data_IF_405878157598
#
_entry.id   IF_405878157598
#
_cell.length_a   1.000
_cell.length_b   1.000
_cell.length_c   1.000
_cell.angle_alpha   90.00
_cell.angle_beta   90.00
_cell.angle_gamma   90.00
#
_symmetry.space_group_name_H-M   'P 1'
#
loop_
_entity.id
_entity.type
_entity.pdbx_description
1 polymer ?
#
# COMPACT_ATOMS: atom_id res chain seq x y z
N UNK A 1 -5.14 44.90 8.88
CA UNK A 1 -5.68 43.51 9.63
C UNK A 1 -5.31 44.01 10.91
N UNK A 2 -6.16 43.71 11.87
CA UNK A 2 -6.04 43.62 13.54
C UNK A 2 -6.35 42.71 13.96
N UNK A 3 -5.42 42.23 14.59
CA UNK A 3 -5.39 40.87 15.67
C UNK A 3 -5.05 41.11 16.74
N UNK A 4 -5.58 40.42 17.37
CA UNK A 4 -5.47 39.94 19.32
C UNK A 4 -3.91 40.16 19.37
N UNK A 5 -2.91 38.68 18.65
CA UNK A 5 -2.29 38.21 18.91
C UNK A 5 -1.64 37.11 17.61
N UNK A 6 -0.05 37.74 17.93
CA UNK A 6 0.86 36.53 17.06
C UNK A 6 0.42 35.26 16.83
N UNK A 7 0.01 34.72 17.86
CA UNK A 7 -0.79 32.99 18.09
C UNK A 7 -1.46 33.10 16.97
N UNK A 8 -2.86 34.15 16.90
CA UNK A 8 -4.35 33.78 16.55
C UNK A 8 -3.95 34.20 15.09
N UNK A 9 -2.42 34.67 14.41
CA UNK A 9 -2.21 34.91 12.75
C UNK A 9 -2.14 33.76 11.77
N UNK A 10 -1.25 33.01 12.91
CA UNK A 10 -0.15 31.79 12.29
C UNK A 10 0.24 31.03 12.87
N UNK A 11 0.13 29.64 12.71
CA UNK A 11 0.55 28.57 13.39
C UNK A 11 2.53 28.14 13.63
N UNK A 12 2.78 28.78 13.08
CA UNK A 12 4.49 28.63 12.47
C UNK A 12 4.98 29.40 12.34
N UNK A 13 6.53 30.39 12.48
CA UNK A 13 6.97 31.34 12.29
C UNK A 13 6.88 31.46 10.92
N UNK A 14 7.48 30.49 9.81
CA UNK A 14 7.38 30.51 8.49
C UNK A 14 5.88 31.57 7.42
N UNK A 15 5.06 30.86 8.39
CA UNK A 15 3.81 30.76 7.79
C UNK A 15 3.48 32.63 7.95
N UNK A 16 4.07 32.76 9.52
CA UNK A 16 3.95 34.37 9.76
C UNK A 16 4.67 35.48 8.74
N UNK A 17 5.95 35.39 8.85
CA UNK A 17 6.56 35.72 7.77
C UNK A 17 6.26 35.65 6.45
N UNK A 18 5.88 34.70 5.77
CA UNK A 18 5.32 34.51 4.36
C UNK A 18 4.39 35.50 4.67
N UNK A 19 3.70 35.30 4.83
CA UNK A 19 2.07 35.83 4.87
C UNK A 19 2.24 36.86 5.06
N UNK A 20 2.96 37.79 6.27
CA UNK A 20 2.88 38.98 6.58
C UNK A 20 3.69 39.68 5.04
N UNK A 21 4.10 39.12 4.59
CA UNK A 21 5.08 39.73 3.19
C UNK A 21 4.13 39.68 2.29
N UNK A 22 3.55 38.49 2.13
CA UNK A 22 2.41 38.72 1.01
C UNK A 22 1.39 39.92 1.74
N UNK A 23 0.87 40.10 2.42
CA UNK A 23 -0.02 41.07 2.77
C UNK A 23 0.69 42.62 2.51
N UNK A 24 2.11 42.90 3.05
CA UNK A 24 2.59 43.65 2.72
C UNK A 24 2.81 44.09 1.39
N UNK A 25 2.92 43.16 1.00
CA UNK A 25 3.10 43.21 -0.92
C UNK A 25 1.77 43.53 -1.87
N UNK A 26 0.94 43.36 -0.99
CA UNK A 26 -0.76 43.75 -1.48
C UNK A 26 -0.89 45.25 -1.12
N UNK A 27 0.12 45.93 -0.07
CA UNK A 27 -0.57 46.81 0.68
C UNK A 27 -1.34 47.03 1.76
N UNK A 28 -1.30 46.14 2.60
CA UNK A 28 -2.30 45.95 3.59
C UNK A 28 -1.16 45.43 4.97
N UNK A 29 -1.25 46.35 6.12
CA UNK A 29 -0.94 46.10 7.09
C UNK A 29 -1.38 45.45 8.05
N UNK A 30 -0.54 44.58 8.85
CA UNK A 30 -1.18 44.07 10.18
C UNK A 30 -0.53 44.63 11.30
N UNK A 31 -1.77 44.91 12.36
CA UNK A 31 -1.13 45.21 13.74
C UNK A 31 -1.47 44.57 14.59
N UNK A 32 -0.99 44.04 15.92
CA UNK A 32 -0.64 43.01 16.78
C UNK A 32 -0.80 44.14 18.06
N UNK A 33 -2.57 43.68 18.66
CA UNK A 33 -2.93 44.39 19.77
C UNK A 33 -1.65 44.04 21.15
N UNK A 34 -1.62 42.95 21.37
CA UNK A 34 -1.11 42.40 22.74
C UNK A 34 0.39 42.91 22.47
N UNK A 35 1.00 42.45 21.67
CA UNK A 35 2.66 42.69 21.55
C UNK A 35 3.01 44.32 20.97
N UNK A 36 1.82 44.86 20.09
CA UNK A 36 2.00 46.50 20.19
C UNK A 36 2.93 46.38 18.76
N UNK A 37 2.87 45.22 17.89
CA UNK A 37 3.78 45.66 16.91
C UNK A 37 3.20 46.09 15.60
N UNK A 38 3.17 46.86 14.98
CA UNK A 38 2.84 47.63 13.21
C UNK A 38 4.06 47.01 12.16
N UNK A 39 3.35 46.34 11.56
CA UNK A 39 4.22 45.67 10.01
C UNK A 39 4.57 46.73 8.92
N UNK A 40 4.02 47.83 9.40
CA UNK A 40 4.17 48.69 8.47
C UNK A 40 5.96 49.43 8.91
N UNK A 41 5.98 49.51 10.43
CA UNK A 41 7.65 49.97 10.58
C UNK A 41 8.13 49.27 10.45
N UNK A 42 9.94 49.62 9.83
CA UNK A 42 11.07 48.99 9.75
C UNK A 42 11.53 48.03 10.80
N UNK A 43 11.33 48.33 11.74
CA UNK A 43 11.63 47.33 12.90
C UNK A 43 10.52 46.30 13.13
N UNK A 44 9.50 46.66 13.07
CA UNK A 44 8.21 45.79 13.07
C UNK A 44 8.15 44.30 12.19
N UNK A 45 9.02 43.89 11.48
CA UNK A 45 9.44 42.33 10.67
C UNK A 45 10.20 41.86 11.92
N UNK A 46 11.66 42.53 12.16
CA UNK A 46 12.55 42.00 12.93
C UNK A 46 11.86 41.75 14.49
N UNK A 47 11.09 42.55 15.07
CA UNK A 47 10.48 42.20 16.53
C UNK A 47 9.07 40.90 16.13
N UNK A 48 8.65 41.43 15.20
CA UNK A 48 7.78 40.07 15.28
C UNK A 48 8.07 39.10 14.77
N UNK A 49 9.52 38.56 13.82
CA UNK A 49 10.34 37.56 13.90
C UNK A 49 11.14 37.16 15.42
N UNK A 50 11.17 37.91 15.76
CA UNK A 50 12.00 37.61 17.34
C UNK A 50 10.81 37.20 18.12
N UNK A 51 9.70 37.58 18.54
CA UNK A 51 9.16 37.11 19.16
C UNK A 51 8.15 35.99 18.80
N UNK A 52 8.19 35.87 17.60
CA UNK A 52 7.59 34.51 16.75
C UNK A 52 8.55 33.35 17.41
N UNK A 53 9.47 33.97 16.92
CA UNK A 53 10.70 32.45 17.31
C UNK A 53 10.72 32.47 18.75
N UNK A 54 10.75 33.50 19.97
CA UNK A 54 10.44 33.08 21.38
C UNK A 54 9.24 32.07 21.86
N UNK A 55 8.22 32.53 21.03
CA UNK A 55 6.83 31.93 21.14
C UNK A 55 6.92 30.46 20.73
N UNK A 56 7.66 30.03 19.60
CA UNK A 56 7.72 28.70 18.77
C UNK A 56 8.64 27.75 20.00
N UNK A 57 9.69 28.88 19.95
CA UNK A 57 10.80 27.80 21.08
C UNK A 57 10.06 27.50 22.71
N UNK A 58 9.40 28.55 22.95
CA UNK A 58 8.17 28.62 24.19
C UNK A 58 7.43 27.04 24.12
N UNK A 59 6.89 27.51 23.63
CA UNK A 59 5.53 26.37 22.87
C UNK A 59 6.22 25.04 22.80
N UNK A 60 7.59 24.58 22.27
CA UNK A 60 8.30 23.55 21.84
C UNK A 60 9.00 23.11 23.59
N UNK A 61 9.38 23.84 23.91
CA UNK A 61 9.71 23.94 25.51
C UNK A 61 8.79 23.32 26.57
N UNK A 62 7.22 23.84 25.93
CA UNK A 62 5.95 23.32 26.95
C UNK A 62 5.30 21.95 27.08
N UNK A 63 6.14 21.23 25.43
CA UNK A 63 5.59 20.34 24.69
C UNK A 63 6.63 19.31 25.05
N UNK A 64 7.81 19.62 25.20
CA UNK A 64 8.75 18.99 25.64
C UNK A 64 8.57 18.39 27.29
N UNK A 65 8.41 19.81 27.76
CA UNK A 65 8.41 19.17 29.34
C UNK A 65 6.90 18.18 29.81
N UNK A 66 5.98 18.51 28.97
CA UNK A 66 5.02 17.71 29.28
C UNK A 66 4.98 15.90 28.66
N UNK A 67 6.14 16.26 27.85
CA UNK A 67 6.28 14.57 27.11
C UNK A 67 7.53 14.15 28.03
N UNK A 68 7.99 14.78 28.74
CA UNK A 68 9.06 14.12 29.74
C UNK A 68 7.97 13.89 30.73
N UNK A 69 7.48 15.02 31.41
CA UNK A 69 6.49 14.36 32.83
C UNK A 69 5.71 12.75 32.60
N UNK A 70 4.59 13.29 31.39
CA UNK A 70 4.40 11.87 30.95
C UNK A 70 5.50 10.43 31.09
N UNK A 71 6.53 10.66 30.63
CA UNK A 71 7.33 9.55 30.31
C UNK A 71 8.26 9.44 31.76
N UNK A 72 8.33 10.10 32.63
CA UNK A 72 8.45 9.74 33.92
C UNK A 72 7.68 8.94 34.56
N UNK A 73 6.44 9.33 34.82
CA UNK A 73 5.24 9.09 35.25
C UNK A 73 4.74 7.57 34.43
N UNK A 74 4.74 7.26 33.25
CA UNK A 74 5.50 5.96 32.79
C UNK A 74 5.87 5.13 33.14
N UNK A 75 7.23 5.62 33.23
CA UNK A 75 8.46 4.90 34.68
C UNK A 75 8.57 4.28 35.52
N UNK A 76 7.62 5.21 36.38
CA UNK A 76 7.34 5.05 37.90
C UNK A 76 5.59 4.48 37.50
N UNK A 77 5.46 3.78 36.76
CA UNK A 77 4.28 3.36 36.68
C UNK A 77 2.73 4.23 37.25
N UNK A 78 2.77 5.06 37.44
CA UNK A 78 1.56 6.02 38.04
C UNK A 78 0.91 6.39 36.69
N UNK A 79 1.22 6.33 35.70
CA UNK A 79 0.42 6.75 34.70
C UNK A 79 -0.88 5.74 34.65
N UNK A 80 -1.86 5.99 33.88
CA UNK A 80 -3.33 5.08 33.29
C UNK A 80 -3.55 5.49 31.81
N UNK A 81 -3.32 6.41 31.87
CA UNK A 81 -3.47 6.78 30.23
C UNK A 81 -4.89 8.18 30.70
N UNK A 82 -5.02 8.66 29.57
CA UNK A 82 -6.06 10.11 29.92
C UNK A 82 -7.41 9.67 29.26
N UNK A 83 -8.14 8.31 28.98
CA UNK A 83 -9.01 8.02 28.34
C UNK A 83 -9.55 6.75 29.24
N UNK A 84 -10.58 6.50 29.82
CA UNK A 84 -10.98 5.15 30.89
C UNK A 84 -11.41 4.05 28.95
N UNK A 85 -11.11 2.92 29.21
CA UNK A 85 -11.86 1.79 28.51
C UNK A 85 -13.11 1.91 29.08
N UNK A 86 -13.82 1.13 28.10
CA UNK A 86 -15.45 0.72 28.48
C UNK A 86 -15.12 -0.02 29.81
N UNK A 87 -16.25 -0.14 30.82
CA UNK A 87 -15.79 -1.01 32.44
C UNK A 87 -15.48 0.00 33.61
N UNK A 88 -14.94 0.89 32.75
CA UNK A 88 -14.12 2.00 33.86
C UNK A 88 -13.92 3.23 33.65
N UNK A 89 -14.60 4.10 34.37
CA UNK A 89 -14.46 5.28 35.37
C UNK A 89 -12.90 6.10 35.24
N UNK A 90 -12.44 6.92 34.87
CA UNK A 90 -11.44 7.58 35.14
C UNK A 90 -11.49 8.68 36.20
N UNK A 91 -11.42 8.55 37.67
CA UNK A 91 -11.13 9.41 38.49
C UNK A 91 -10.14 9.49 39.28
N UNK A 92 -9.64 10.94 39.60
CA UNK A 92 -8.39 10.67 40.42
C UNK A 92 -7.21 10.32 39.84
N UNK A 93 -7.35 9.91 38.50
CA UNK A 93 -6.53 9.44 37.94
C UNK A 93 -6.07 7.91 38.00
N UNK A 94 -7.06 7.07 38.67
CA UNK A 94 -7.34 6.33 38.84
C UNK A 94 -8.04 4.94 37.91
N UNK A 95 -8.52 4.44 37.67
CA UNK A 95 -9.50 3.41 37.25
C UNK A 95 -10.52 2.75 37.72
N UNK A 96 -11.62 3.39 38.17
CA UNK A 96 -12.53 2.78 38.58
C UNK A 96 -13.64 2.19 38.26
N UNK A 97 -14.04 0.79 38.06
CA UNK A 97 -14.97 -0.14 37.90
C UNK A 97 -16.34 0.14 37.99
N UNK A 98 -17.19 0.00 36.64
CA UNK A 98 -18.45 0.83 36.57
C UNK A 98 -19.51 -0.85 36.85
N UNK A 99 -20.14 -1.35 37.77
CA UNK A 99 -20.45 -2.94 37.37
C UNK A 99 -21.09 -3.01 36.59
N UNK A 100 -22.13 -1.94 36.02
CA UNK A 100 -23.11 -2.54 34.84
C UNK A 100 -22.10 -2.64 33.72
N UNK A 101 -21.45 -2.19 33.56
CA UNK A 101 -20.42 -2.13 32.20
C UNK A 101 -19.94 -3.40 32.32
N UNK A 102 -18.92 -3.77 33.39
CA UNK A 102 -18.00 -4.96 33.11
C UNK A 102 -19.02 -5.67 33.01
N UNK A 103 -20.54 -5.89 33.54
CA UNK A 103 -20.87 -7.23 33.32
C UNK A 103 -21.22 -7.56 31.93
N UNK A 104 -21.39 -6.53 31.37
CA UNK A 104 -20.96 -6.64 29.67
C UNK A 104 -20.10 -7.21 29.54
N UNK A 105 -18.93 -6.43 30.04
CA UNK A 105 -17.61 -7.64 29.63
C UNK A 105 -17.25 -8.49 29.99
N UNK A 106 -17.78 -8.90 31.00
CA UNK A 106 -17.64 -10.65 31.67
C UNK A 106 -18.69 -11.49 30.62
N UNK A 107 -19.88 -10.91 30.42
CA UNK A 107 -20.21 -11.77 29.32
C UNK A 107 -19.73 -11.68 27.90
N UNK A 108 -18.54 -11.19 27.44
CA UNK A 108 -18.21 -10.73 26.51
C UNK A 108 -17.21 -11.89 26.47
N UNK A 109 -16.24 -12.03 27.44
CA UNK A 109 -15.50 -12.85 27.86
C UNK A 109 -15.69 -14.56 27.86
N UNK A 110 -16.97 -14.42 28.86
CA UNK A 110 -17.85 -15.72 28.57
C UNK A 110 -18.53 -16.07 27.79
N UNK A 111 -18.80 -15.61 26.41
CA UNK A 111 -19.36 -15.75 25.21
C UNK A 111 -17.71 -16.54 24.60
N UNK A 112 -17.01 -15.71 24.52
CA UNK A 112 -15.79 -15.97 23.99
C UNK A 112 -15.56 -17.23 23.95
N UNK A 113 -15.36 -17.74 25.35
CA UNK A 113 -14.85 -18.79 26.16
C UNK A 113 -15.47 -19.73 25.37
N UNK A 114 -16.88 -19.99 25.62
CA UNK A 114 -18.14 -20.92 25.46
C UNK A 114 -18.02 -20.97 23.68
N UNK A 115 -16.74 -20.27 22.87
CA UNK A 115 -16.90 -20.64 21.47
C UNK A 115 -17.49 -19.78 20.43
N UNK A 116 -18.22 -18.63 20.64
CA UNK A 116 -18.75 -17.79 20.45
C UNK A 116 -17.52 -17.37 19.11
N UNK A 117 -18.18 -16.39 18.13
CA UNK A 117 -17.29 -16.08 16.95
C UNK A 117 -17.34 -14.30 17.04
N UNK A 118 -16.77 -13.51 17.29
CA UNK A 118 -16.99 -12.15 17.18
C UNK A 118 -17.68 -11.45 16.75
N UNK A 119 -18.08 -11.50 15.63
CA UNK A 119 -19.48 -11.26 14.96
C UNK A 119 -20.28 -11.67 15.37
N UNK A 120 -20.34 -12.97 16.11
CA UNK A 120 -21.96 -13.70 16.72
C UNK A 120 -22.11 -12.69 17.73
N UNK A 121 -21.05 -12.41 18.89
CA UNK A 121 -20.87 -12.12 19.66
C UNK A 121 -21.37 -10.50 19.40
N UNK A 122 -20.68 -9.83 19.21
CA UNK A 122 -21.14 -8.50 18.23
C UNK A 122 -22.93 -8.41 18.05
N UNK A 123 -23.39 -9.11 17.00
CA UNK A 123 -25.01 -9.25 16.67
C UNK A 123 -25.69 -9.91 17.63
N UNK A 124 -25.57 -10.60 18.56
CA UNK A 124 -26.04 -10.82 20.25
C UNK A 124 -26.24 -9.64 21.06
N UNK A 125 -25.18 -9.21 21.11
CA UNK A 125 -25.32 -7.83 22.20
C UNK A 125 -26.05 -6.47 21.46
N UNK A 126 -26.06 -6.66 20.10
CA UNK A 126 -26.76 -5.80 19.31
C UNK A 126 -28.04 -5.98 19.48
N UNK A 127 -28.91 -7.44 19.25
CA UNK A 127 -30.02 -7.88 19.56
C UNK A 127 -30.94 -7.88 20.74
N UNK A 128 -29.71 -7.80 21.72
CA UNK A 128 -30.30 -8.16 23.29
C UNK A 128 -30.64 -6.06 23.42
N UNK A 129 -30.04 -5.33 22.84
CA UNK A 129 -30.47 -3.99 22.98
C UNK A 129 -29.43 -3.45 23.91
N UNK A 130 -28.08 -3.97 23.85
CA UNK A 130 -27.02 -3.36 25.04
C UNK A 130 -26.22 -2.52 24.29
N UNK A 131 -26.80 -1.45 24.53
CA UNK A 131 -26.05 0.40 23.87
C UNK A 131 -24.62 0.18 24.51
N UNK A 132 -23.50 0.59 23.67
CA UNK A 132 -22.26 1.04 24.22
C UNK A 132 -22.48 2.27 24.81
N UNK A 133 -21.07 2.68 26.06
CA UNK A 133 -21.39 4.12 26.37
C UNK A 133 -21.61 5.00 25.66
N UNK A 134 -20.86 4.92 24.24
CA UNK A 134 -21.28 6.00 23.26
C UNK A 134 -22.57 6.02 22.96
N UNK A 135 -23.97 5.10 22.78
CA UNK A 135 -24.76 5.04 22.39
C UNK A 135 -24.88 3.94 20.83
N UNK A 136 -23.41 4.09 20.78
CA UNK A 136 -23.66 3.49 19.37
C UNK A 136 -23.86 2.06 19.49
N UNK A 137 -24.10 1.23 18.08
CA UNK A 137 -23.78 -0.76 18.38
C UNK A 137 -22.76 -0.98 18.64
N UNK A 138 -22.65 -2.10 18.88
CA UNK A 138 -21.37 -3.24 18.74
C UNK A 138 -20.91 -3.55 17.56
N UNK A 139 -19.54 -3.12 17.45
CA UNK A 139 -18.89 -3.31 15.76
C UNK A 139 -17.74 -4.47 16.25
N UNK A 140 -17.87 -5.85 15.86
CA UNK A 140 -16.41 -6.36 15.43
C UNK A 140 -15.45 -5.80 15.93
N UNK A 141 -14.77 -4.55 15.63
CA UNK A 141 -13.43 -4.57 16.12
C UNK A 141 -13.94 -3.52 17.38
N UNK A 142 -14.43 -3.42 18.14
CA UNK A 142 -14.68 -2.92 19.57
C UNK A 142 -14.94 -4.33 20.37
N UNK A 143 -15.21 -5.43 19.97
CA UNK A 143 -15.41 -6.37 20.51
C UNK A 143 -14.13 -7.33 20.67
N UNK A 144 -13.43 -7.12 19.28
CA UNK A 144 -11.64 -7.58 19.63
C UNK A 144 -10.76 -6.57 19.98
N UNK A 145 -10.58 -5.15 20.40
CA UNK A 145 -10.25 -4.22 20.96
C UNK A 145 -10.59 -4.73 22.48
N UNK A 146 -11.97 -5.25 22.98
CA UNK A 146 -11.97 -5.80 24.56
C UNK A 146 -11.47 -6.86 24.84
N UNK A 147 -11.61 -7.73 23.88
CA UNK A 147 -10.45 -9.24 24.31
C UNK A 147 -9.11 -8.96 23.67
N UNK A 148 -8.73 -7.88 23.50
CA UNK A 148 -7.33 -7.61 23.17
C UNK A 148 -6.59 -7.38 24.08
N UNK A 149 -6.89 -6.34 25.16
CA UNK A 149 -6.71 -5.39 25.63
C UNK A 149 -6.36 -5.70 27.01
N UNK A 150 -4.83 -5.57 27.60
CA UNK A 150 -4.72 -6.03 28.73
C UNK A 150 -5.12 -5.14 30.31
N UNK A 151 -5.56 -4.09 29.89
CA UNK A 151 -6.33 -3.26 31.01
C UNK A 151 -7.35 -3.89 31.45
N UNK A 152 -8.31 -5.15 30.82
CA UNK A 152 -9.28 -5.85 31.43
C UNK A 152 -8.62 -6.84 32.84
N UNK A 153 -7.32 -7.36 32.42
CA UNK A 153 -6.58 -7.85 33.51
C UNK A 153 -5.65 -7.64 34.41
N UNK A 154 -6.17 -5.89 34.83
CA UNK A 154 -5.25 -5.42 35.50
C UNK A 154 -4.46 -4.58 35.49
N UNK A 155 -3.84 -5.06 34.05
CA UNK A 155 -2.02 -4.91 33.66
C UNK A 155 -2.40 -3.11 32.65
N UNK A 156 -1.41 -2.80 32.30
CA UNK A 156 -0.69 -1.94 31.69
C UNK A 156 0.13 -0.82 30.69
N UNK A 157 -0.14 -1.86 29.40
CA UNK A 157 1.04 -1.42 28.28
C UNK A 157 0.74 0.07 27.83
N UNK A 158 1.78 1.05 28.17
CA UNK A 158 1.81 2.44 28.16
C UNK A 158 3.07 2.58 27.20
N UNK A 159 2.80 3.62 26.54
CA UNK A 159 3.88 4.18 24.91
C UNK A 159 3.83 3.53 23.69
N UNK A 160 2.24 2.79 23.79
CA UNK A 160 1.57 1.73 22.39
C UNK A 160 1.69 3.08 21.11
N UNK A 161 1.97 4.29 21.17
CA UNK A 161 1.64 5.10 20.06
C UNK A 161 2.83 6.73 20.98
N UNK A 162 3.23 7.13 19.55
CA UNK A 162 3.94 8.20 19.97
C UNK A 162 3.48 9.41 19.06
N UNK A 163 4.05 10.56 19.71
CA UNK A 163 3.97 11.43 18.26
C UNK A 163 5.28 11.86 17.24
N UNK A 164 5.80 11.43 16.39
CA UNK A 164 6.77 11.17 15.35
C UNK A 164 7.43 12.77 15.59
N UNK A 165 6.26 13.75 14.91
CA UNK A 165 6.59 15.39 14.95
C UNK A 165 5.78 16.27 15.38
N UNK A 166 6.60 16.73 16.26
CA UNK A 166 5.82 18.01 17.18
C UNK A 166 5.22 18.98 16.65
N UNK A 167 5.62 19.49 14.88
CA UNK A 167 4.59 20.52 14.21
C UNK A 167 3.70 19.79 13.66
N UNK A 168 3.72 18.44 13.02
CA UNK A 168 2.61 18.15 12.16
C UNK A 168 1.68 17.03 13.10
N UNK A 169 1.76 17.20 14.49
CA UNK A 169 1.42 16.09 15.66
C UNK A 169 0.82 14.84 14.81
N UNK A 170 2.02 14.55 14.20
CA UNK A 170 1.58 13.14 13.47
C UNK A 170 1.70 12.17 14.53
N UNK A 171 0.62 11.39 14.56
CA UNK A 171 0.47 10.17 15.57
C UNK A 171 1.54 8.71 15.30
N UNK A 172 1.91 7.92 15.37
CA UNK A 172 2.41 6.91 14.94
C UNK A 172 2.40 5.55 16.25
N UNK A 173 2.18 4.31 15.62
CA UNK A 173 2.56 3.48 16.51
C UNK A 173 3.78 3.10 16.49
N UNK A 174 3.73 2.68 18.35
CA UNK A 174 5.22 2.00 18.48
C UNK A 174 5.37 0.68 18.55
N UNK A 175 6.32 0.31 17.45
CA UNK A 175 6.67 -1.21 16.85
C UNK A 175 8.02 -1.30 17.52
N UNK A 176 8.65 -0.59 18.41
CA UNK A 176 9.99 -0.42 18.95
C UNK A 176 10.89 1.04 18.55
N UNK A 177 10.04 2.02 18.32
CA UNK A 177 11.04 2.98 18.42
C UNK A 177 11.67 3.67 19.41
N UNK A 178 10.49 3.48 20.66
CA UNK A 178 10.61 4.09 21.50
C UNK A 178 10.44 2.74 22.72
N UNK A 179 11.04 2.87 24.31
CA UNK A 179 10.23 2.18 25.20
C UNK A 179 8.86 1.59 25.33
N UNK A 180 8.35 0.82 25.74
CA UNK A 180 6.95 0.23 26.19
C UNK A 180 7.68 0.16 27.74
N UNK A 181 6.30 0.62 28.34
CA UNK A 181 6.43 0.00 29.79
C UNK A 181 5.33 -0.86 29.72
N UNK A 182 4.87 -1.88 30.64
CA UNK A 182 4.46 -2.67 31.11
C UNK A 182 4.14 -3.22 32.50
N UNK A 183 3.35 -2.45 32.89
CA UNK A 183 2.77 -1.95 34.29
C UNK A 183 2.17 -3.41 34.73
N UNK A 184 2.23 -4.30 35.21
CA UNK A 184 1.52 -5.32 36.12
C UNK A 184 0.40 -4.62 37.34
N UNK A 185 -0.24 -5.29 37.12
CA UNK A 185 -1.72 -4.86 38.45
C UNK A 185 -1.54 -3.76 38.87
N UNK A 186 -1.67 -2.67 37.92
CA UNK A 186 -2.25 -1.44 37.79
C UNK A 186 -3.56 -0.70 38.20
N UNK A 187 -4.67 -1.71 38.09
CA UNK A 187 -6.05 -1.39 38.55
C UNK A 187 -6.89 -2.92 38.61
N UNK A 188 -7.60 -2.58 39.60
CA UNK A 188 -8.30 -3.87 39.35
C UNK A 188 -8.88 -4.35 38.08
N UNK A 189 -8.72 -5.82 37.92
CA UNK A 189 -8.98 -6.32 36.72
C UNK A 189 -10.45 -6.58 36.70
N UNK A 190 -11.24 -6.57 35.60
CA UNK A 190 -12.62 -7.13 35.38
C UNK A 190 -12.66 -8.53 35.16
N UNK A 191 -11.56 -9.16 34.88
CA UNK A 191 -11.80 -10.44 34.07
C UNK A 191 -10.29 -10.79 34.78
N UNK A 192 -10.18 -12.51 34.52
CA UNK A 192 -9.22 -13.07 35.74
C UNK A 192 -8.23 -13.74 34.48
N UNK A 193 -7.19 -13.63 35.04
CA UNK A 193 -5.89 -13.59 33.93
C UNK A 193 -6.32 -14.82 33.21
N UNK A 194 -6.25 -15.81 33.72
CA UNK A 194 -6.53 -17.34 33.63
C UNK A 194 -7.39 -17.14 32.19
N UNK A 195 -8.93 -16.46 32.53
CA UNK A 195 -9.56 -16.45 31.01
C UNK A 195 -9.35 -15.61 30.48
N UNK A 196 -8.32 -14.12 30.16
CA UNK A 196 -8.06 -13.84 29.37
C UNK A 196 -6.57 -14.12 28.73
N UNK A 197 -5.58 -14.98 29.36
CA UNK A 197 -4.65 -16.23 28.66
C UNK A 197 -5.19 -17.35 27.93
N UNK A 198 -6.54 -17.83 28.27
CA UNK A 198 -6.86 -18.61 27.45
C UNK A 198 -7.74 -17.98 25.93
N UNK A 199 -8.27 -17.09 25.77
CA UNK A 199 -8.60 -15.94 24.81
C UNK A 199 -7.75 -15.51 24.13
N UNK A 200 -6.42 -15.05 24.53
CA UNK A 200 -5.41 -14.72 23.60
C UNK A 200 -4.56 -15.83 23.11
N UNK A 201 -4.99 -17.03 23.67
CA UNK A 201 -4.30 -18.42 23.12
C UNK A 201 -5.36 -18.55 21.23
N UNK A 202 -6.25 -18.43 21.70
CA UNK A 202 -7.02 -18.33 20.77
C UNK A 202 -6.87 -17.47 19.58
N UNK A 203 -6.21 -16.48 19.82
CA UNK A 203 -5.64 -15.16 18.99
C UNK A 203 -4.36 -15.22 18.48
N UNK A 204 -3.73 -15.98 19.41
CA UNK A 204 -2.14 -16.40 18.96
C UNK A 204 -2.28 -17.06 17.33
N UNK A 205 -2.12 -16.28 16.38
CA UNK A 205 -1.71 -17.01 15.31
C UNK A 205 -1.14 -18.55 15.49
N UNK A 206 -2.20 -19.73 15.73
CA UNK A 206 -1.90 -20.75 15.55
C UNK A 206 -0.59 -21.25 14.76
N UNK A 207 0.26 -21.72 15.67
CA UNK A 207 2.10 -22.04 14.52
C UNK A 207 1.43 -23.16 13.98
N UNK A 208 0.12 -23.82 14.01
CA UNK A 208 -0.84 -24.29 12.96
C UNK A 208 -1.60 -23.23 11.98
N UNK A 209 -1.16 -22.31 11.82
CA UNK A 209 -1.25 -21.62 10.23
C UNK A 209 -1.12 -23.20 10.02
N UNK A 210 -1.77 -24.00 9.69
CA UNK A 210 -2.16 -24.95 8.27
C UNK A 210 -1.38 -24.22 7.08
N UNK A 211 -0.02 -24.30 6.41
CA UNK A 211 -0.32 -23.37 5.25
C UNK A 211 -1.63 -23.34 4.45
N UNK A 212 -2.11 -22.64 4.73
CA UNK A 212 -3.62 -22.32 3.96
C UNK A 212 -3.33 -22.74 2.51
N UNK A 213 -3.54 -23.91 2.11
CA UNK A 213 -3.37 -24.43 0.87
C UNK A 213 -3.10 -23.68 -0.04
N UNK A 214 -2.45 -23.28 -0.76
CA UNK A 214 -1.98 -22.02 -1.24
C UNK A 214 -3.27 -22.37 -2.31
N UNK A 215 -4.81 -21.69 -1.96
CA UNK A 215 -5.56 -22.36 -2.90
C UNK A 215 -5.18 -21.65 -4.21
N UNK A 216 -5.33 -22.59 -5.88
CA UNK A 216 -4.16 -22.55 -6.89
C UNK A 216 -4.41 -20.66 -7.62
N UNK A 217 -5.66 -20.01 -7.08
CA UNK A 217 -6.19 -19.05 -7.74
C UNK A 217 -6.37 -17.92 -6.70
N UNK A 218 -5.87 -17.97 -5.71
CA UNK A 218 -6.32 -16.86 -4.41
C UNK A 218 -5.54 -15.64 -5.40
N UNK A 219 -6.57 -14.47 -5.23
CA UNK A 219 -6.43 -13.40 -5.82
C UNK A 219 -5.66 -13.36 -7.07
N UNK A 220 -6.06 -14.64 -8.31
CA UNK A 220 -6.16 -14.66 -9.60
C UNK A 220 -7.40 -14.23 -10.29
N UNK A 221 -8.65 -14.17 -9.77
CA UNK A 221 -10.15 -14.87 -10.42
C UNK A 221 -10.87 -13.13 -9.31
N UNK A 222 -10.70 -11.87 -10.77
CA UNK A 222 -11.37 -11.16 -10.67
C UNK A 222 -12.69 -10.65 -11.18
N UNK A 223 -13.46 -10.27 -10.36
CA UNK A 223 -15.32 -10.24 -10.58
C UNK A 223 -15.43 -8.93 -11.74
N UNK A 224 -15.88 -9.32 -13.07
CA UNK A 224 -15.98 -7.74 -13.88
C UNK A 224 -17.23 -7.22 -13.53
N UNK A 225 -17.91 -7.30 -12.32
CA UNK A 225 -18.86 -6.33 -11.94
C UNK A 225 -18.61 -5.22 -10.75
N UNK A 226 -17.50 -5.79 -9.52
CA UNK A 226 -17.01 -5.32 -8.89
C UNK A 226 -15.31 -5.15 -8.32
N UNK A 227 -14.93 -5.67 -9.78
CA UNK A 227 -13.12 -5.37 -9.50
C UNK A 227 -12.74 -6.20 -7.85
N UNK A 228 -13.72 -6.85 -7.46
CA UNK A 228 -13.02 -7.47 -6.22
C UNK A 228 -12.80 -8.90 -6.70
N UNK A 229 -11.67 -9.29 -6.02
CA UNK A 229 -11.20 -11.08 -6.30
C UNK A 229 -12.47 -11.85 -5.51
N UNK A 230 -12.45 -13.05 -5.86
CA UNK A 230 -13.09 -13.88 -5.83
C UNK A 230 -12.47 -15.05 -4.64
N UNK A 231 -13.17 -15.59 -3.81
CA UNK A 231 -13.01 -16.09 -2.45
C UNK A 231 -13.39 -17.56 -2.76
N UNK A 232 -12.38 -18.42 -2.24
CA UNK A 232 -12.10 -20.02 -1.93
C UNK A 232 -13.77 -20.54 -1.26
N UNK A 233 -14.65 -21.28 -1.25
CA UNK A 233 -15.89 -21.70 -0.34
C UNK A 233 -15.49 -23.16 -0.68
N UNK A 234 -15.64 -23.71 0.83
CA UNK A 234 -16.15 -25.64 0.25
C UNK A 234 -16.93 -25.76 0.58
N UNK A 235 -17.90 -26.27 -0.33
CA UNK A 235 -19.56 -27.18 0.16
C UNK A 235 -19.33 -28.51 -0.13
N UNK A 236 -19.24 -29.60 0.79
CA UNK A 236 -20.01 -30.69 0.98
C UNK A 236 -19.24 -31.35 0.00
N UNK A 237 -17.51 -31.44 0.87
CA UNK A 237 -16.03 -31.84 -0.36
C UNK A 237 -15.66 -31.64 -1.32
N UNK A 238 -16.89 -30.35 -1.84
CA UNK A 238 -16.16 -29.24 -3.29
C UNK A 238 -15.25 -28.29 -3.24
N UNK A 239 -14.73 -27.34 -4.27
CA UNK A 239 -14.06 -26.51 -4.32
C UNK A 239 -14.46 -25.93 -5.01
N UNK A 240 -15.02 -24.54 -4.41
CA UNK A 240 -15.67 -23.69 -5.22
C UNK A 240 -14.85 -22.38 -5.22
N UNK A 241 -15.46 -21.21 -6.11
CA UNK A 241 -15.34 -19.48 -5.90
C UNK A 241 -16.09 -18.89 -6.53
N UNK A 242 -16.41 -17.94 -5.79
CA UNK A 242 -17.20 -16.94 -5.73
C UNK A 242 -17.43 -15.42 -5.39
N UNK A 243 -18.49 -14.40 -5.78
CA UNK A 243 -17.81 -12.92 -5.15
C UNK A 243 -18.06 -12.46 -4.38
N UNK A 244 -17.19 -12.24 -2.99
CA UNK A 244 -17.37 -12.06 -1.65
C UNK A 244 -18.76 -11.18 -1.19
N UNK A 245 -18.91 -9.79 -2.55
CA UNK A 245 -19.60 -8.84 -2.08
C UNK A 245 -21.31 -9.31 -2.57
N UNK A 246 -21.34 -10.49 -3.74
CA UNK A 246 -22.12 -10.80 -3.87
C UNK A 246 -22.77 -11.91 -2.68
N UNK A 247 -21.96 -12.70 -1.75
CA UNK A 247 -22.27 -13.50 -0.44
C UNK A 247 -22.51 -12.49 0.85
N UNK A 248 -22.55 -11.52 0.57
CA UNK A 248 -22.57 -10.45 1.79
C UNK A 248 -23.98 -9.47 1.13
N UNK A 249 -24.65 -9.51 -0.01
CA UNK A 249 -25.41 -8.59 -0.16
C UNK A 249 -25.46 -7.63 -0.58
N UNK A 250 -23.80 -7.01 -0.86
CA UNK A 250 -23.55 -5.41 -0.33
C UNK A 250 -23.73 -4.94 -1.88
N UNK A 251 -24.09 -5.45 -3.28
CA UNK A 251 -23.66 -5.08 -4.61
C UNK A 251 -24.91 -6.28 -5.41
N UNK A 252 -25.49 -5.89 -6.61
CA UNK A 252 -26.10 -6.50 -7.57
C UNK A 252 -24.97 -7.10 -8.96
N UNK A 253 -23.87 -8.10 -7.96
CA UNK A 253 -23.17 -8.87 -9.04
C UNK A 253 -23.22 -10.11 -9.70
N UNK A 254 -23.99 -10.62 -10.54
CA UNK A 254 -24.22 -12.09 -11.23
C UNK A 254 -23.38 -13.21 -10.41
N UNK A 255 -24.66 -13.91 -10.22
CA UNK A 255 -24.66 -15.14 -9.54
C UNK A 255 -23.34 -16.10 -9.92
N UNK A 256 -22.05 -16.11 -10.21
CA UNK A 256 -21.57 -17.01 -11.07
C UNK A 256 -20.38 -17.56 -9.80
N UNK A 257 -20.58 -18.89 -9.59
CA UNK A 257 -20.06 -20.65 -8.99
C UNK A 257 -18.99 -21.27 -9.87
N UNK A 258 -18.07 -20.93 -9.68
CA UNK A 258 -17.07 -21.39 -10.67
C UNK A 258 -16.09 -22.93 -9.85
N UNK A 259 -15.90 -24.19 -9.98
CA UNK A 259 -15.19 -25.29 -9.73
C UNK A 259 -14.13 -25.19 -10.20
N UNK A 260 -13.24 -25.64 -8.68
CA UNK A 260 -11.60 -25.29 -8.86
C UNK A 260 -11.42 -26.18 -10.11
N UNK A 261 -12.08 -27.58 -10.22
CA UNK A 261 -11.40 -28.91 -11.03
C UNK A 261 -11.71 -28.28 -12.59
N UNK A 262 -12.98 -27.53 -12.46
CA UNK A 262 -13.22 -26.64 -13.75
C UNK A 262 -11.97 -25.89 -14.13
N UNK A 263 -11.94 -25.19 -13.83
CA UNK A 263 -11.14 -24.05 -13.58
C UNK A 263 -9.59 -24.40 -13.77
N UNK A 264 -9.13 -25.58 -13.18
CA UNK A 264 -7.76 -26.16 -13.65
C UNK A 264 -7.87 -26.78 -15.19
N UNK A 265 -9.23 -27.40 -15.35
CA UNK A 265 -9.34 -27.96 -16.85
C UNK A 265 -9.21 -26.90 -17.59
N UNK A 266 -9.85 -25.76 -17.46
CA UNK A 266 -10.19 -24.47 -18.26
C UNK A 266 -8.41 -24.37 -18.53
N UNK A 267 -7.62 -24.28 -18.04
CA UNK A 267 -6.27 -23.51 -17.68
C UNK A 267 -5.23 -24.84 -18.34
N UNK A 268 -5.30 -26.10 -18.38
CA UNK A 268 -4.52 -26.68 -18.59
C UNK A 268 -5.29 -27.15 -20.76
N UNK A 269 -6.53 -26.78 -20.83
CA UNK A 269 -6.57 -26.61 -22.14
C UNK A 269 -6.34 -25.54 -23.02
N UNK A 270 -6.06 -24.13 -22.40
CA UNK A 270 -5.59 -22.91 -22.29
C UNK A 270 -4.18 -23.07 -23.11
N UNK A 271 -3.03 -23.73 -22.16
CA UNK A 271 -1.82 -24.20 -22.49
C UNK A 271 -2.19 -25.01 -23.60
N UNK A 272 -2.36 -25.84 -23.82
CA UNK A 272 -2.32 -27.16 -24.57
C UNK A 272 -2.69 -26.58 -26.36
N UNK A 273 -3.45 -25.49 -26.12
CA UNK A 273 -4.31 -24.74 -27.63
C UNK A 273 -2.63 -23.74 -27.63
N UNK A 274 -2.52 -23.30 -26.69
CA UNK A 274 -1.32 -22.03 -26.96
C UNK A 274 0.15 -22.72 -27.12
N UNK A 275 0.25 -24.33 -27.15
CA UNK A 275 1.63 -24.97 -27.38
C UNK A 275 1.12 -25.12 -28.52
N UNK A 276 0.24 -25.65 -29.17
CA UNK A 276 -0.21 -26.11 -30.46
C UNK A 276 -0.51 -25.27 -31.29
N UNK A 277 -1.01 -24.00 -31.43
CA UNK A 277 -0.73 -22.62 -32.46
C UNK A 277 0.33 -22.03 -31.78
N UNK A 278 1.37 -22.19 -31.12
CA UNK A 278 2.07 -21.34 -31.13
C UNK A 278 2.80 -20.62 -32.16
N UNK A 279 3.19 -21.44 -33.53
CA UNK A 279 4.32 -21.21 -34.22
C UNK A 279 3.06 -19.81 -35.18
N UNK A 280 1.88 -20.47 -35.18
CA UNK A 280 1.02 -19.51 -36.26
C UNK A 280 0.87 -18.34 -35.51
N UNK A 281 0.06 -18.27 -33.87
CA UNK A 281 -0.09 -16.81 -33.43
C UNK A 281 0.86 -16.51 -32.91
N UNK A 282 1.50 -16.64 -32.26
CA UNK A 282 3.19 -16.06 -31.40
C UNK A 282 3.83 -15.62 -32.92
N UNK A 283 4.23 -16.10 -33.90
CA UNK A 283 5.10 -15.29 -35.26
C UNK A 283 4.86 -14.47 -36.38
N UNK A 284 2.85 -15.01 -36.19
CA UNK A 284 2.15 -13.77 -37.28
C UNK A 284 2.22 -12.32 -36.26
N UNK A 285 1.83 -12.30 -34.95
CA UNK A 285 1.51 -11.49 -33.81
C UNK A 285 3.19 -10.69 -34.10
N UNK A 286 3.84 -11.42 -33.61
CA UNK A 286 5.18 -10.76 -33.58
C UNK A 286 5.76 -10.05 -35.23
N UNK A 287 5.43 -10.62 -36.25
CA UNK A 287 5.95 -10.13 -37.52
C UNK A 287 4.90 -9.15 -37.36
N UNK A 288 3.56 -8.99 -37.15
CA UNK A 288 2.90 -7.64 -37.48
C UNK A 288 3.28 -6.25 -36.62
N UNK A 289 3.67 -6.51 -35.57
CA UNK A 289 4.06 -5.60 -34.38
C UNK A 289 5.41 -5.13 -34.97
N UNK A 290 6.27 -5.96 -36.05
CA UNK A 290 7.88 -5.76 -36.22
C UNK A 290 7.26 -4.36 -37.47
N UNK A 291 6.32 -4.95 -38.37
CA UNK A 291 5.97 -4.07 -39.19
C UNK A 291 5.05 -2.55 -38.31
N UNK A 292 4.56 -2.78 -37.71
CA UNK A 292 4.07 -1.64 -36.76
C UNK A 292 4.88 -0.87 -35.89
N UNK A 293 6.03 -1.41 -36.00
CA UNK A 293 6.98 -0.87 -35.01
C UNK A 293 7.54 -0.03 -36.02
N UNK A 294 8.37 -0.72 -37.28
CA UNK A 294 9.03 0.25 -38.38
C UNK A 294 8.38 1.20 -39.28
N UNK A 295 6.95 0.94 -39.28
CA UNK A 295 5.98 1.96 -39.89
C UNK A 295 6.00 3.10 -38.71
N UNK A 296 5.76 2.92 -37.82
CA UNK A 296 6.11 4.16 -36.53
C UNK A 296 7.71 4.90 -36.38
N UNK A 297 8.68 3.79 -36.76
CA UNK A 297 9.70 4.62 -36.90
C UNK A 297 10.28 6.00 -38.09
N UNK A 298 9.34 5.34 -39.07
CA UNK A 298 9.50 6.18 -40.57
C UNK A 298 8.44 7.14 -40.08
N UNK A 299 7.33 7.09 -39.81
CA UNK A 299 6.59 8.22 -38.92
C UNK A 299 7.25 9.14 -38.03
N UNK A 300 8.00 8.68 -37.55
CA UNK A 300 8.28 9.37 -36.17
C UNK A 300 10.03 10.15 -36.51
N UNK A 301 9.59 12.01 -37.08
CA UNK A 301 10.45 12.46 -37.88
C UNK A 301 11.67 12.40 -37.01
N UNK A 302 11.93 12.68 -35.57
CA UNK A 302 13.06 12.44 -34.46
C UNK A 302 13.40 11.35 -34.55
N UNK A 303 12.76 10.11 -34.39
CA UNK A 303 13.88 8.89 -34.39
C UNK A 303 14.32 8.61 -35.92
N UNK A 304 14.09 9.13 -37.23
CA UNK A 304 14.53 9.08 -38.47
C UNK A 304 15.73 10.04 -38.03
N UNK A 305 16.03 11.55 -37.70
CA UNK A 305 16.76 12.14 -37.54
C UNK A 305 17.66 11.66 -36.58
N UNK A 306 17.42 10.65 -35.30
CA UNK A 306 18.35 9.67 -34.78
C UNK A 306 19.05 8.65 -35.21
N UNK A 307 18.54 8.23 -36.44
CA UNK A 307 19.15 7.08 -36.75
C UNK A 307 19.97 7.13 -38.08
N UNK A 308 19.51 8.51 -38.83
CA UNK A 308 20.61 9.36 -39.39
C UNK A 308 21.80 9.61 -39.30
N UNK A 309 21.29 10.54 -37.81
CA UNK A 309 23.06 10.69 -36.88
C UNK A 309 23.72 9.59 -37.06
N UNK A 310 23.19 8.26 -36.44
CA UNK A 310 23.92 7.42 -35.87
C UNK A 310 24.55 6.62 -36.90
N UNK A 311 24.42 6.79 -38.42
CA UNK A 311 24.69 6.32 -39.31
C UNK A 311 25.96 7.34 -39.76
N UNK A 312 25.82 8.50 -39.90
CA UNK A 312 26.76 9.58 -40.40
C UNK A 312 28.30 9.18 -39.28
N UNK A 313 28.09 9.06 -37.43
CA UNK A 313 28.59 8.80 -36.47
C UNK A 313 29.71 7.72 -36.99
N UNK A 314 29.04 6.08 -37.07
CA UNK A 314 29.82 5.17 -37.35
C UNK A 314 30.74 5.05 -39.14
N UNK A 315 29.85 6.26 -40.00
CA UNK A 315 31.17 6.40 -41.10
C UNK A 315 32.11 6.92 -40.79
N UNK A 316 32.11 8.19 -39.76
CA UNK A 316 32.89 8.79 -38.85
C UNK A 316 34.16 8.34 -38.47
N UNK A 317 33.44 7.27 -37.84
CA UNK A 317 34.58 6.31 -37.30
C UNK A 317 35.35 5.22 -38.00
N UNK A 318 34.13 5.01 -38.92
CA UNK A 318 35.14 3.60 -40.06
C UNK A 318 35.97 4.67 -40.99
N UNK A 319 36.11 5.99 -41.23
CA UNK A 319 36.78 6.76 -42.03
C UNK A 319 38.29 7.17 -41.28
N UNK A 320 37.86 7.71 -39.50
CA UNK A 320 38.69 7.94 -39.04
C UNK A 320 39.69 6.62 -38.70
N UNK A 321 39.32 5.28 -38.30
CA UNK A 321 40.26 3.91 -38.47
C UNK A 321 40.83 3.45 -39.83
N UNK A 322 39.66 4.32 -40.89
CA UNK A 322 40.67 4.10 -42.54
C UNK A 322 42.16 4.96 -42.06
N UNK A 323 41.87 6.10 -41.55
CA UNK A 323 43.24 7.23 -41.94
C UNK A 323 44.55 6.59 -40.23
N UNK A 324 43.64 6.04 -39.92
CA UNK A 324 44.73 5.33 -38.68
C UNK A 324 45.59 4.27 -39.27
N UNK A 325 44.86 3.90 -39.92
CA UNK A 325 45.10 2.32 -40.68
C UNK A 325 46.37 2.88 -42.08
N UNK A 326 46.34 4.12 -42.67
CA UNK A 326 46.87 4.17 -43.58
C UNK A 326 48.30 5.39 -43.01
N UNK A 327 48.40 5.43 -41.90
CA UNK A 327 49.39 6.24 -41.09
C UNK A 327 49.47 7.88 -40.91
N UNK A 328 48.29 8.02 -41.36
CA UNK A 328 47.95 10.21 -41.44
C UNK A 328 47.68 10.36 -40.18
N UNK A 329 47.72 9.79 -39.10
CA UNK A 329 47.06 10.44 -37.90
C UNK A 329 48.07 9.53 -36.92
N UNK A 330 48.46 10.55 -35.69
CA UNK A 330 48.99 10.07 -34.40
C UNK A 330 47.92 9.23 -33.40
N UNK A 331 48.98 7.77 -32.84
CA UNK A 331 48.01 7.22 -31.83
C UNK A 331 47.54 7.84 -30.52
N UNK A 332 48.06 9.03 -30.42
CA UNK A 332 47.21 10.27 -29.23
C UNK A 332 45.93 10.43 -30.09
N UNK A 333 45.99 11.13 -30.83
CA UNK A 333 44.97 12.02 -31.75
C UNK A 333 43.73 11.17 -32.02
N UNK A 334 44.24 9.86 -32.58
CA UNK A 334 43.40 8.91 -32.65
C UNK A 334 42.69 8.62 -31.92
N UNK A 335 42.99 8.21 -30.89
CA UNK A 335 42.14 7.83 -29.10
C UNK A 335 41.56 8.50 -28.77
N UNK A 336 41.83 10.41 -28.63
CA UNK A 336 41.58 11.13 -28.61
C UNK A 336 39.47 11.35 -29.39
N UNK A 337 39.89 11.23 -30.81
CA UNK A 337 38.79 11.24 -31.32
C UNK A 337 37.93 10.22 -31.69
N UNK A 338 38.19 8.85 -31.43
CA UNK A 338 37.49 7.63 -30.90
C UNK A 338 36.57 7.73 -30.05
N UNK A 339 37.65 8.13 -29.20
CA UNK A 339 36.57 8.28 -27.62
C UNK A 339 35.32 9.11 -27.65
N UNK A 340 35.83 10.56 -28.15
CA UNK A 340 35.24 11.20 -28.49
C UNK A 340 33.15 10.64 -29.75
N UNK A 341 33.72 10.36 -30.42
CA UNK A 341 32.71 9.29 -31.57
C UNK A 341 32.11 8.71 -30.51
N UNK A 342 32.60 7.47 -29.69
CA UNK A 342 32.13 6.82 -29.03
C UNK A 342 31.16 7.32 -27.89
N UNK A 343 31.75 8.43 -27.28
CA UNK A 343 30.99 9.37 -26.33
C UNK A 343 29.77 9.48 -27.16
N UNK A 344 29.83 10.23 -28.38
CA UNK A 344 28.57 10.61 -28.97
C UNK A 344 27.63 9.53 -29.61
N UNK A 345 28.73 8.15 -30.13
CA UNK A 345 27.42 7.43 -30.16
C UNK A 345 26.81 6.84 -28.86
N UNK A 346 27.52 6.42 -27.90
CA UNK A 346 26.52 5.94 -26.84
C UNK A 346 25.38 7.31 -25.94
N UNK A 347 25.55 8.28 -26.05
CA UNK A 347 24.48 9.45 -26.36
C UNK A 347 23.42 9.38 -26.68
N UNK A 348 23.63 9.61 -28.06
CA UNK A 348 22.92 9.20 -29.43
C UNK A 348 22.00 7.52 -29.16
N UNK A 349 22.72 6.74 -29.10
CA UNK A 349 22.04 5.17 -28.83
C UNK A 349 21.09 5.60 -27.67
N UNK A 350 21.49 6.28 -26.44
CA UNK A 350 20.43 6.36 -25.75
C UNK A 350 19.47 7.02 -25.30
N UNK A 351 19.68 8.14 -26.10
CA UNK A 351 18.45 9.15 -26.53
C UNK A 351 17.11 8.33 -27.61
N UNK A 352 17.99 7.15 -28.42
CA UNK A 352 17.13 6.74 -29.13
C UNK A 352 16.55 5.50 -28.16
N UNK A 353 16.76 4.28 -27.65
CA UNK A 353 16.44 3.94 -26.61
C UNK A 353 15.28 4.38 -25.74
N UNK A 354 15.25 5.43 -25.47
CA UNK A 354 14.09 6.54 -24.63
C UNK A 354 13.35 7.06 -25.44
N UNK A 355 13.40 7.24 -26.88
CA UNK A 355 12.39 7.44 -27.80
C UNK A 355 11.67 6.38 -28.07
N UNK A 356 12.14 5.23 -28.23
CA UNK A 356 11.46 3.73 -28.36
C UNK A 356 10.95 2.91 -27.41
N UNK A 357 11.63 3.13 -25.67
CA UNK A 357 11.05 2.88 -24.27
C UNK A 357 9.47 3.22 -24.71
N UNK A 358 9.10 4.68 -25.28
CA UNK A 358 7.32 4.89 -25.25
C UNK A 358 6.60 3.92 -26.09
N UNK A 359 7.04 3.08 -27.01
CA UNK A 359 6.27 2.53 -28.02
C UNK A 359 5.86 0.93 -27.50
N UNK A 360 4.81 0.96 -26.85
CA UNK A 360 3.96 0.06 -26.26
C UNK A 360 3.95 -1.28 -26.98
N UNK A 361 4.50 -1.09 -28.90
CA UNK A 361 4.89 -2.44 -29.93
C UNK A 361 5.79 -3.41 -28.84
N UNK A 362 6.73 -2.51 -29.40
CA UNK A 362 8.15 -3.09 -28.74
C UNK A 362 8.21 -3.97 -27.54
N UNK A 363 7.13 -2.92 -26.12
CA UNK A 363 6.65 -4.13 -25.06
C UNK A 363 6.07 -5.16 -25.31
N UNK A 364 5.28 -4.89 -26.01
CA UNK A 364 4.40 -6.24 -26.05
C UNK A 364 5.03 -7.50 -26.96
N UNK A 365 5.92 -7.24 -27.78
CA UNK A 365 7.04 -8.26 -28.46
C UNK A 365 7.56 -8.74 -27.91
N UNK A 366 8.52 -7.94 -26.88
CA UNK A 366 9.53 -8.84 -25.71
C UNK A 366 8.62 -9.53 -25.05
N UNK A 367 7.67 -9.75 -24.71
CA UNK A 367 6.24 -10.14 -23.73
C UNK A 367 6.29 -11.31 -24.59
N UNK A 368 5.77 -11.05 -25.62
CA UNK A 368 5.79 -12.14 -26.77
C UNK A 368 6.60 -13.38 -26.54
N UNK A 369 7.53 -13.06 -26.93
CA UNK A 369 8.97 -13.58 -27.37
C UNK A 369 9.55 -14.25 -25.91
N UNK A 370 9.48 -13.15 -24.96
CA UNK A 370 9.01 -14.14 -23.24
C UNK A 370 8.62 -15.39 -23.18
N UNK A 371 7.22 -15.11 -23.81
CA UNK A 371 6.18 -16.21 -23.72
C UNK A 371 6.67 -17.61 -24.88
N UNK A 372 7.43 -17.28 -26.05
CA UNK A 372 7.48 -17.89 -26.81
C UNK A 372 8.69 -18.66 -26.24
N UNK A 373 9.83 -18.66 -25.55
CA UNK A 373 10.92 -19.02 -24.90
C UNK A 373 10.32 -20.08 -23.69
N UNK A 374 9.48 -19.60 -23.72
CA UNK A 374 9.03 -19.88 -22.10
C UNK A 374 7.86 -21.66 -22.24
N UNK A 375 7.14 -21.22 -23.42
CA UNK A 375 6.63 -22.32 -24.47
C UNK A 375 7.57 -23.42 -24.97
N UNK A 376 8.75 -23.34 -25.39
CA UNK A 376 9.65 -23.64 -26.37
C UNK A 376 10.32 -24.67 -25.06
N UNK A 377 10.59 -24.15 -23.66
CA UNK A 377 11.53 -24.57 -23.10
C UNK A 377 10.70 -25.76 -22.40
N UNK A 378 9.22 -25.78 -23.04
CA UNK A 378 8.32 -27.23 -22.57
C UNK A 378 8.49 -28.28 -23.27
N UNK A 379 9.38 -29.28 -22.57
CA UNK A 379 9.58 -30.85 -23.63
C UNK A 379 8.34 -31.82 -24.32
N UNK A 380 7.41 -31.55 -23.27
CA UNK A 380 5.64 -32.51 -24.11
C UNK A 380 4.36 -31.10 -23.83
N UNK A 381 3.52 -31.70 -24.01
CA UNK A 381 2.50 -30.91 -24.06
C UNK A 381 2.03 -31.03 -22.48
N UNK A 382 1.56 -29.51 -21.87
CA UNK A 382 0.83 -29.72 -20.48
C UNK A 382 -0.10 -30.86 -20.33
N UNK A 383 -0.03 -31.32 -19.97
CA UNK A 383 -1.40 -32.67 -19.79
C UNK A 383 -2.02 -32.63 -18.26
N UNK A 384 -0.88 -31.93 -17.29
CA UNK A 384 -1.81 -31.78 -15.78
C UNK A 384 -1.38 -29.74 -15.37
N UNK A 385 -2.65 -29.43 -14.51
CA UNK A 385 -1.86 -27.84 -13.84
C UNK A 385 -1.08 -27.88 -13.50
N UNK A 386 -0.12 -26.95 -13.71
CA UNK A 386 0.96 -26.52 -13.10
C UNK A 386 0.83 -25.37 -12.62
N UNK A 387 1.30 -24.95 -11.33
CA UNK A 387 0.88 -23.40 -10.75
C UNK A 387 2.28 -22.69 -11.35
N UNK A 388 3.60 -23.21 -11.30
CA UNK A 388 4.68 -22.26 -11.73
C UNK A 388 4.64 -21.64 -12.94
N UNK A 389 4.22 -22.88 -14.05
CA UNK A 389 3.56 -22.40 -14.85
C UNK A 389 2.45 -21.44 -15.37
N UNK A 390 1.55 -21.68 -14.18
CA UNK A 390 0.37 -20.67 -14.64
C UNK A 390 0.79 -19.16 -14.11
N UNK A 391 1.33 -19.30 -12.90
CA UNK A 391 2.31 -18.01 -12.37
C UNK A 391 3.00 -17.12 -13.19
N UNK A 392 3.55 -17.90 -14.38
CA UNK A 392 4.53 -17.44 -15.06
C UNK A 392 3.90 -16.34 -16.57
N UNK A 393 2.81 -17.14 -16.86
CA UNK A 393 2.00 -17.18 -18.07
C UNK A 393 0.70 -16.12 -17.82
N UNK A 394 -0.40 -16.24 -16.84
CA UNK A 394 -1.21 -15.30 -16.67
C UNK A 394 -1.28 -14.66 -15.30
N UNK A 395 -1.99 -13.63 -15.76
CA UNK A 395 -2.02 -12.16 -15.25
C UNK A 395 -3.01 -12.19 -13.89
N UNK A 396 -4.17 -12.64 -14.77
CA UNK A 396 -5.68 -12.93 -14.24
C UNK A 396 -6.60 -13.48 -15.00
N UNK A 397 -7.79 -14.03 -14.22
CA UNK A 397 -9.16 -14.83 -15.47
C UNK A 397 -10.00 -13.94 -14.90
N UNK A 398 -10.64 -13.69 -15.70
CA UNK A 398 -12.43 -12.60 -15.25
C UNK A 398 -13.44 -13.68 -15.86
N UNK A 399 -13.94 -14.20 -15.15
CA UNK A 399 -15.32 -14.88 -15.83
C UNK A 399 -16.30 -14.20 -16.39
N UNK A 400 -16.82 -14.44 -17.54
CA UNK A 400 -17.73 -13.61 -18.72
C UNK A 400 -19.13 -14.72 -17.97
N UNK A 401 -19.31 -15.96 -17.93
CA UNK A 401 -20.03 -16.58 -17.43
C UNK A 401 -19.85 -18.06 -17.25
N UNK A 402 -20.69 -18.88 -16.32
CA UNK A 402 -20.51 -20.26 -15.88
C UNK A 402 -19.91 -20.84 -16.66
N UNK A 403 -19.76 -20.61 -17.99
CA UNK A 403 -19.00 -21.23 -18.99
C UNK A 403 -18.21 -20.84 -19.63
N UNK A 404 -18.04 -19.95 -19.61
CA UNK A 404 -16.82 -18.82 -20.29
C UNK A 404 -16.00 -17.50 -19.23
N UNK A 405 -14.92 -17.90 -19.64
CA UNK A 405 -13.93 -17.68 -18.68
C UNK A 405 -12.68 -16.75 -19.68
N UNK A 406 -12.57 -15.80 -19.58
CA UNK A 406 -11.17 -14.76 -20.14
C UNK A 406 -9.89 -14.56 -19.50
N UNK A 407 -9.16 -15.43 -19.65
CA UNK A 407 -7.51 -14.99 -19.40
C UNK A 407 -6.91 -14.13 -19.81
N UNK A 408 -6.07 -13.29 -19.06
CA UNK A 408 -5.44 -12.20 -19.74
C UNK A 408 -4.03 -12.63 -19.02
N UNK A 409 -3.55 -12.75 -20.29
CA UNK A 409 -2.12 -13.09 -20.08
C UNK A 409 -0.94 -11.67 -19.62
N UNK A 410 0.07 -12.24 -19.13
CA UNK A 410 1.37 -11.47 -18.72
C UNK A 410 2.07 -11.02 -20.20
N UNK A 411 1.46 -11.47 -20.91
CA UNK A 411 2.18 -10.85 -22.32
C UNK A 411 1.20 -9.65 -22.76
N UNK A 412 -0.01 -9.71 -22.27
CA UNK A 412 -1.17 -8.70 -22.80
C UNK A 412 -2.12 -9.47 -23.76
N UNK A 413 -2.26 -10.51 -23.98
CA UNK A 413 -3.00 -11.19 -24.64
C UNK A 413 -4.32 -11.71 -23.83
N UNK A 414 -5.71 -11.26 -24.52
CA UNK A 414 -6.91 -11.69 -23.35
C UNK A 414 -7.11 -13.08 -24.69
N UNK A 415 -7.62 -13.78 -24.16
CA UNK A 415 -7.87 -15.17 -24.71
C UNK A 415 -9.34 -15.74 -24.04
N UNK A 416 -10.24 -15.76 -24.69
CA UNK A 416 -11.43 -16.81 -24.38
C UNK A 416 -11.55 -18.01 -24.09
N UNK A 417 -11.68 -18.81 -23.18
CA UNK A 417 -11.75 -20.17 -23.03
C UNK A 417 -12.93 -20.56 -22.04
N UNK A 418 -13.75 -21.83 -23.06
CA UNK A 418 -14.80 -22.37 -22.82
C UNK A 418 -14.89 -23.43 -21.69
N UNK A 419 -15.35 -23.12 -20.76
CA UNK A 419 -15.22 -24.51 -19.75
C UNK A 419 -15.92 -25.78 -20.49
N UNK A 420 -14.85 -27.01 -20.03
CA UNK A 420 -15.74 -28.08 -20.58
C UNK A 420 -16.68 -28.59 -19.61
N UNK A 421 -17.60 -28.99 -19.86
CA UNK A 421 -18.43 -29.43 -19.01
C UNK A 421 -18.27 -30.84 -18.33
#
# INVERSE_FOLDING_TARGET
ILVKSVSRFARNTLELIETTRELKDLGVVVVFEEQGIDTAQMLGEMQLTLLAMAAQEESTSISKNMRWSYQKRMENGTFLGCTAPHGYALEDGKLRIIPEEAAVIQNIFAMRLAGFGQETIAKTLNQQGVPTREGAPWYVSKIHYILTNEKYVGDSLLQKKYTANSLTHERKRNTGELPRFYVHDSHQGIVSRECFEIVQKGFAPSNLSRPCEMHTFIRRIQCPDCGRHYRHIHSSGKSYWSCPNQMSGFTNCRVLRLSELSLKRAVVNLFSKLYTHQDTLLDTSIKLLEEIAARQEQGNAKLYELNTALADLNEKAHTLQRLHNKGFIEDADFREQSDALASQRKKLSDQRAQAIHGSKALETMDKLRELQDTLAALAEIPWEFDMDLFDQLVEKIVPISNTELLFKLKCGLELKEVIPQ
#
